data_IF_996629816802
#
_entry.id   IF_996629816802
#
_cell.length_a   1.000
_cell.length_b   1.000
_cell.length_c   1.000
_cell.angle_alpha   90.00
_cell.angle_beta   90.00
_cell.angle_gamma   90.00
#
_symmetry.space_group_name_H-M   'P 1'
#
loop_
_entity.id
_entity.type
_entity.pdbx_description
1 polymer ?
#
# COMPACT_ATOMS: atom_id res chain seq x y z
N UNK A 1 -6.48 -2.65 11.63
CA UNK A 1 -5.47 -4.24 10.97
C UNK A 1 -6.71 -4.79 9.80
N UNK A 2 -5.68 -4.03 8.17
CA UNK A 2 -6.97 -4.30 6.96
C UNK A 2 -5.95 -5.47 5.88
N UNK A 3 -5.00 -5.20 6.12
CA UNK A 3 -4.35 -6.16 4.80
C UNK A 3 -4.15 -7.25 5.14
N UNK A 4 -3.59 -8.68 4.01
CA UNK A 4 -2.93 -9.89 4.71
C UNK A 4 -1.48 -9.72 4.02
N UNK A 5 -0.75 -10.41 4.70
CA UNK A 5 0.58 -10.92 4.20
C UNK A 5 1.29 -12.63 4.46
N UNK A 6 0.93 -13.12 3.52
CA UNK A 6 1.32 -14.50 3.63
C UNK A 6 3.03 -14.62 4.67
N UNK A 7 2.82 -15.69 5.15
CA UNK A 7 4.11 -15.61 5.70
C UNK A 7 4.40 -14.99 7.04
N UNK A 8 3.40 -14.26 7.29
CA UNK A 8 3.31 -12.98 8.83
C UNK A 8 1.88 -13.60 9.41
N UNK A 9 1.27 -12.52 10.49
CA UNK A 9 0.17 -13.03 11.24
C UNK A 9 -0.38 -12.17 10.93
N UNK A 10 -0.23 -11.50 9.49
CA UNK A 10 -1.28 -10.25 9.43
C UNK A 10 -1.85 -11.20 8.02
N UNK A 11 -3.33 -11.35 8.69
CA UNK A 11 -5.06 -11.87 8.03
C UNK A 11 -6.09 -11.30 7.77
N UNK A 12 -5.38 -10.06 7.77
CA UNK A 12 -6.90 -9.43 7.74
C UNK A 12 -7.47 -9.26 6.07
N UNK A 13 -8.51 -9.05 5.85
CA UNK A 13 -9.74 -9.23 4.53
C UNK A 13 -10.01 -8.27 3.83
N UNK A 14 -9.91 -7.15 5.06
CA UNK A 14 -11.39 -5.93 4.18
C UNK A 14 -10.41 -5.37 3.58
N UNK A 15 -8.98 -4.76 2.93
CA UNK A 15 -8.08 -4.64 1.94
C UNK A 15 -8.02 -5.80 1.41
N UNK A 16 -7.02 -5.31 0.08
CA UNK A 16 -6.72 -6.21 -0.51
C UNK A 16 -5.17 -6.91 -0.17
N UNK A 17 -4.92 -8.36 -0.26
CA UNK A 17 -3.70 -9.29 -0.05
C UNK A 17 -2.68 -7.95 -0.56
N UNK A 18 -1.48 -8.11 0.37
CA UNK A 18 -0.64 -7.55 -0.31
C UNK A 18 1.15 -7.83 -0.67
N UNK A 19 0.55 -9.76 0.09
CA UNK A 19 1.83 -10.73 -0.57
C UNK A 19 2.72 -10.64 -1.36
N UNK A 20 2.51 -10.02 -2.89
CA UNK A 20 3.16 -9.87 -4.03
C UNK A 20 2.77 -8.61 -4.21
N UNK A 21 2.81 -7.50 -3.40
CA UNK A 21 1.96 -6.37 -4.26
C UNK A 21 3.43 -5.37 -5.42
N UNK A 22 4.41 -5.45 -5.09
CA UNK A 22 6.01 -5.58 -5.99
C UNK A 22 5.59 -6.23 -6.91
N UNK A 23 4.79 -7.14 -7.35
CA UNK A 23 4.94 -7.60 -8.76
C UNK A 23 3.83 -7.27 -9.70
N UNK A 24 2.81 -6.42 -9.01
CA UNK A 24 1.49 -5.58 -9.94
C UNK A 24 2.17 -4.58 -10.44
N UNK A 25 1.86 -4.18 -11.35
CA UNK A 25 2.12 -3.31 -12.34
C UNK A 25 1.03 -2.17 -12.19
N UNK A 26 0.06 -2.36 -11.24
CA UNK A 26 -0.93 -1.24 -10.76
C UNK A 26 -1.42 -1.43 -9.30
N UNK A 27 -1.79 0.08 -8.89
CA UNK A 27 -2.55 -0.01 -6.99
C UNK A 27 -3.62 0.88 -7.24
N UNK A 28 -4.53 1.03 -6.57
CA UNK A 28 -5.62 1.52 -6.54
C UNK A 28 -7.03 0.96 -7.17
N UNK A 29 -6.91 0.00 -7.00
CA UNK A 29 -7.78 -1.14 -8.09
C UNK A 29 -7.72 -0.85 -9.57
N UNK A 30 -6.37 -0.61 -9.94
CA UNK A 30 -5.75 -0.13 -11.32
C UNK A 30 -5.91 1.09 -11.96
N UNK A 31 -5.97 2.53 -10.79
CA UNK A 31 -5.84 3.46 -11.63
C UNK A 31 -4.62 3.96 -11.11
N UNK A 32 -3.72 3.86 -10.81
CA UNK A 32 -2.17 4.09 -10.63
C UNK A 32 -1.39 3.09 -10.83
N UNK A 33 0.11 3.74 -11.65
CA UNK A 33 1.10 2.77 -12.19
C UNK A 33 1.81 2.64 -9.98
N UNK A 34 2.03 1.09 -10.12
CA UNK A 34 3.05 1.01 -8.98
C UNK A 34 4.74 1.17 -9.16
N UNK A 35 4.47 2.77 -9.08
CA UNK A 35 5.99 3.09 -8.81
C UNK A 35 6.00 3.69 -7.19
N UNK A 36 7.27 3.82 -6.62
CA UNK A 36 7.67 4.21 -5.43
C UNK A 36 6.64 5.47 -4.95
N UNK A 37 6.59 6.42 -6.07
CA UNK A 37 5.80 7.51 -5.83
C UNK A 37 4.91 7.68 -5.32
N UNK A 38 4.04 6.42 -6.89
CA UNK A 38 2.80 6.51 -6.11
C UNK A 38 2.14 6.26 -5.47
N UNK A 39 2.77 4.84 -4.78
CA UNK A 39 2.65 3.92 -3.52
C UNK A 39 2.80 4.89 -1.90
N UNK A 40 4.31 5.72 -2.03
CA UNK A 40 3.98 6.45 -0.90
C UNK A 40 2.95 7.61 -0.68
N UNK A 41 2.48 8.16 -2.21
CA UNK A 41 1.34 9.28 -1.97
C UNK A 41 -0.16 8.51 -1.45
N UNK A 42 0.03 6.96 -2.03
CA UNK A 42 -1.32 6.44 -1.56
C UNK A 42 -1.49 6.13 -0.25
N UNK A 43 -0.15 6.02 0.18
CA UNK A 43 -0.08 5.68 1.65
C UNK A 43 -0.33 6.77 2.73
N UNK A 44 -0.25 7.93 2.43
CA UNK A 44 0.74 9.36 2.95
C UNK A 44 -0.96 9.78 2.96
N UNK A 45 -1.88 9.57 1.68
CA UNK A 45 -3.32 10.01 1.46
C UNK A 45 -4.15 9.81 0.06
N UNK A 46 -4.69 8.48 0.25
CA UNK A 46 -5.17 7.40 -0.55
C UNK A 46 -6.51 8.76 -1.33
N UNK A 47 -7.29 10.00 -0.56
CA UNK A 47 -8.19 10.41 -0.94
C UNK A 47 -7.87 11.27 -1.95
N UNK A 48 -7.12 11.87 -2.01
CA UNK A 48 -6.68 12.91 -3.04
C UNK A 48 -6.27 12.48 -4.57
N UNK A 49 -5.68 10.91 -4.83
CA UNK A 49 -5.57 9.86 -5.53
C UNK A 49 -6.98 9.67 -6.05
N UNK A 50 -7.86 9.25 -5.16
CA UNK A 50 -9.33 8.30 -5.30
C UNK A 50 -10.04 8.64 -3.95
N UNK A 51 -10.68 9.82 -4.27
CA UNK A 51 -11.77 9.82 -3.78
C UNK A 51 -12.82 8.78 -3.22
N UNK A 52 -13.03 8.85 -2.14
CA UNK A 52 -14.09 8.11 -1.69
C UNK A 52 -13.77 6.24 -1.61
N UNK A 53 -12.36 5.81 -1.41
CA UNK A 53 -11.57 5.19 -1.00
C UNK A 53 -12.04 5.15 0.49
N UNK A 54 -11.78 3.21 0.87
CA UNK A 54 -11.75 3.15 2.54
C UNK A 54 -10.28 3.07 3.01
N UNK A 55 -9.58 3.43 2.40
CA UNK A 55 -8.04 3.44 2.84
C UNK A 55 -8.15 4.78 3.61
N UNK A 56 -7.66 4.62 4.73
CA UNK A 56 -7.38 6.07 5.64
C UNK A 56 -5.96 6.24 5.20
N UNK A 57 -6.31 7.98 5.35
CA UNK A 57 -4.53 8.47 5.05
C UNK A 57 -4.04 7.98 6.25
N UNK A 58 -2.56 7.88 6.23
CA UNK A 58 -1.46 7.13 7.24
C UNK A 58 -0.40 8.38 7.46
N UNK A 59 -0.13 8.86 8.76
CA UNK A 59 0.75 10.12 9.40
C UNK A 59 2.15 9.11 9.74
N UNK A 60 2.94 9.29 8.83
CA UNK A 60 4.41 8.72 8.67
C UNK A 60 5.00 9.42 8.71
N UNK A 61 6.50 9.32 9.44
CA UNK A 61 7.89 10.13 9.21
C UNK A 61 8.12 9.97 7.75
N UNK A 62 9.24 10.64 7.35
CA UNK A 62 9.89 10.28 6.44
C UNK A 62 10.64 8.93 6.46
N UNK A 63 11.53 8.40 7.26
CA UNK A 63 12.11 7.84 7.64
C UNK A 63 11.20 6.02 7.75
N UNK A 64 9.91 6.30 8.16
CA UNK A 64 9.28 5.34 8.83
C UNK A 64 8.41 4.65 7.15
N UNK A 65 8.30 5.62 6.74
CA UNK A 65 7.49 6.20 5.12
C UNK A 65 8.66 5.15 4.21
N UNK A 66 9.74 5.68 3.70
CA UNK A 66 11.01 5.05 3.01
C UNK A 66 11.13 3.21 3.91
N UNK A 67 11.35 3.04 4.98
CA UNK A 67 11.55 1.31 5.66
C UNK A 67 10.18 1.21 5.31
N UNK A 68 8.74 1.49 5.17
CA UNK A 68 8.03 0.82 4.88
C UNK A 68 7.79 0.37 3.12
N UNK A 69 8.07 1.52 2.39
CA UNK A 69 8.18 1.32 0.79
C UNK A 69 9.35 -0.02 0.58
N UNK A 70 10.17 0.06 1.35
CA UNK A 70 11.29 -0.73 0.76
C UNK A 70 10.62 -2.66 1.19
N UNK A 71 9.92 -2.24 2.63
CA UNK A 71 9.41 -3.30 2.46
C UNK A 71 8.44 -4.33 1.99
N UNK A 72 7.29 -3.27 1.16
CA UNK A 72 6.05 -3.56 0.09
C UNK A 72 6.98 -3.93 -1.26
N UNK A 73 7.92 -3.37 -1.88
CA UNK A 73 8.74 -3.42 -2.67
C UNK A 73 9.67 -4.67 -2.78
N UNK A 74 9.87 -5.20 -1.80
CA UNK A 74 10.56 -6.73 -1.48
C UNK A 74 9.31 -7.87 -1.25
N UNK A 75 7.77 -7.74 -1.62
CA UNK A 75 6.99 -8.29 -1.35
C UNK A 75 6.75 -9.04 -2.76
N UNK A 76 6.64 -10.19 -3.60
CA UNK A 76 6.63 -10.34 -4.70
C UNK A 76 6.32 -11.53 -4.98
#
# INVERSE_FOLDING_TARGET
MCHAIQGTNARATLGPDLTHVASRKMIAAGELPNTRGYLAGWILNAQVLKPGTQMPPTQLGADDLNALLDYLESLK
#
